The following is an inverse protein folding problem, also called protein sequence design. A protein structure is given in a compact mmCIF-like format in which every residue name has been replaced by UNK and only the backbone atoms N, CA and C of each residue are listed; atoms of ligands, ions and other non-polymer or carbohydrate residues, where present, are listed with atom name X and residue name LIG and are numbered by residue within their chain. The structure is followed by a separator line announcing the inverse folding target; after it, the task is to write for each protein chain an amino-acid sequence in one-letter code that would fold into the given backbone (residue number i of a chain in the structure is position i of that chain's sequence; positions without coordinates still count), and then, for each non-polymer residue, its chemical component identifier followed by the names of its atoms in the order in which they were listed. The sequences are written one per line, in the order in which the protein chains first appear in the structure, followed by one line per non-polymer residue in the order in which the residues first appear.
data_IF_357771475686
#
_entry.id   IF_357771475686
#
_cell.length_a   1.000
_cell.length_b   1.000
_cell.length_c   1.000
_cell.angle_alpha   90.00
_cell.angle_beta   90.00
_cell.angle_gamma   90.00
#
_symmetry.space_group_name_H-M   'P 1'
#
loop_
_entity.id
_entity.type
_entity.pdbx_description
1 polymer ?
2 non-polymer ?
3 non-polymer ?
4 non-polymer ?
5 water ?
#
# COMPACT_ATOMS: atom_id res chain seq x y z
N UNK A 1 17.23 10.44 4.70
CA UNK A 1 16.56 10.92 3.46
C UNK A 1 15.51 9.88 3.02
N UNK A 2 14.63 10.25 2.10
CA UNK A 2 13.48 9.37 1.78
C UNK A 2 13.95 8.20 0.92
N UNK A 3 13.26 7.08 1.04
CA UNK A 3 13.48 5.89 0.20
C UNK A 3 12.28 5.70 -0.73
N UNK A 4 12.54 5.35 -1.98
CA UNK A 4 11.54 5.34 -3.06
C UNK A 4 11.32 3.91 -3.53
N UNK A 5 10.05 3.55 -3.73
CA UNK A 5 9.67 2.23 -4.21
C UNK A 5 8.63 2.28 -5.31
N UNK A 6 8.28 1.10 -5.76
CA UNK A 6 7.12 0.92 -6.65
C UNK A 6 6.40 -0.37 -6.24
N UNK A 7 5.09 -0.39 -6.45
CA UNK A 7 4.25 -1.59 -6.33
C UNK A 7 4.42 -2.43 -7.60
N UNK A 8 4.72 -3.72 -7.44
CA UNK A 8 4.96 -4.62 -8.59
C UNK A 8 3.75 -4.62 -9.54
N UNK A 9 2.55 -4.34 -9.05
CA UNK A 9 1.28 -4.49 -9.79
C UNK A 9 1.20 -3.49 -10.96
N UNK A 10 2.08 -2.51 -11.01
CA UNK A 10 2.26 -1.61 -12.18
C UNK A 10 2.44 -2.43 -13.45
N UNK A 11 3.12 -3.56 -13.33
CA UNK A 11 3.45 -4.41 -14.49
C UNK A 11 2.49 -5.59 -14.65
N UNK A 12 1.58 -5.86 -13.72
CA UNK A 12 0.90 -7.18 -13.66
C UNK A 12 -0.63 -7.04 -13.65
N UNK A 13 -1.34 -8.09 -14.06
CA UNK A 13 -2.83 -8.12 -14.12
C UNK A 13 -3.37 -8.90 -12.91
N UNK A 14 -2.48 -9.57 -12.13
CA UNK A 14 -2.84 -10.46 -11.00
C UNK A 14 -2.04 -10.11 -9.74
N UNK A 15 -2.62 -10.35 -8.58
CA UNK A 15 -1.95 -10.07 -7.28
C UNK A 15 -0.93 -11.17 -6.97
N UNK A 16 -1.22 -12.42 -7.33
CA UNK A 16 -0.40 -13.58 -6.90
C UNK A 16 0.52 -13.97 -8.05
N UNK A 17 1.71 -13.38 -8.12
CA UNK A 17 2.73 -13.67 -9.17
C UNK A 17 4.09 -13.79 -8.50
N UNK A 18 5.06 -14.32 -9.24
CA UNK A 18 6.45 -14.40 -8.77
C UNK A 18 7.03 -12.98 -8.72
N UNK A 19 7.71 -12.65 -7.62
CA UNK A 19 8.22 -11.28 -7.40
C UNK A 19 9.71 -11.15 -7.72
N UNK A 20 10.42 -12.25 -7.96
CA UNK A 20 11.89 -12.18 -8.13
C UNK A 20 12.26 -11.25 -9.28
N UNK A 21 11.61 -11.35 -10.43
CA UNK A 21 11.95 -10.51 -11.59
C UNK A 21 11.84 -9.03 -11.17
N UNK A 22 10.95 -8.69 -10.24
CA UNK A 22 10.72 -7.27 -9.84
C UNK A 22 11.80 -6.80 -8.87
N UNK A 23 12.43 -7.68 -8.12
CA UNK A 23 13.59 -7.29 -7.27
C UNK A 23 14.71 -6.84 -8.21
N UNK A 24 14.99 -7.59 -9.26
CA UNK A 24 16.08 -7.25 -10.20
C UNK A 24 15.69 -5.95 -10.92
N UNK A 25 14.42 -5.83 -11.30
CA UNK A 25 13.95 -4.65 -12.06
C UNK A 25 14.12 -3.38 -11.22
N UNK A 26 13.70 -3.39 -9.96
CA UNK A 26 13.72 -2.13 -9.18
C UNK A 26 15.18 -1.72 -8.91
N UNK A 27 16.06 -2.70 -8.75
CA UNK A 27 17.50 -2.39 -8.59
C UNK A 27 18.02 -1.74 -9.88
N UNK A 28 17.66 -2.28 -11.04
CA UNK A 28 18.09 -1.71 -12.33
C UNK A 28 17.56 -0.26 -12.46
N UNK A 29 16.34 0.00 -11.97
CA UNK A 29 15.74 1.36 -12.05
C UNK A 29 16.23 2.30 -10.96
N UNK A 30 17.09 1.86 -10.03
CA UNK A 30 17.63 2.73 -8.98
C UNK A 30 16.62 3.05 -7.88
N UNK A 31 15.59 2.20 -7.75
CA UNK A 31 14.64 2.28 -6.60
C UNK A 31 15.23 1.61 -5.38
N UNK A 32 14.75 1.99 -4.20
CA UNK A 32 15.21 1.47 -2.89
C UNK A 32 14.30 0.34 -2.42
N UNK A 33 13.04 0.33 -2.88
CA UNK A 33 11.96 -0.54 -2.35
C UNK A 33 11.17 -1.22 -3.47
N UNK A 34 10.83 -2.49 -3.25
CA UNK A 34 9.76 -3.18 -4.01
C UNK A 34 8.64 -3.48 -3.03
N UNK A 35 7.43 -3.05 -3.37
CA UNK A 35 6.22 -3.47 -2.62
C UNK A 35 5.58 -4.62 -3.37
N UNK A 36 5.39 -5.71 -2.65
CA UNK A 36 4.76 -6.94 -3.17
C UNK A 36 3.37 -7.14 -2.57
N UNK A 37 2.53 -7.95 -3.20
CA UNK A 37 1.20 -8.33 -2.67
C UNK A 37 1.37 -9.42 -1.63
N UNK A 38 0.79 -9.20 -0.47
CA UNK A 38 0.72 -10.21 0.61
C UNK A 38 0.09 -11.49 0.07
N UNK A 39 -0.86 -11.40 -0.89
CA UNK A 39 -1.53 -12.59 -1.46
C UNK A 39 -0.56 -13.48 -2.24
N UNK A 40 0.55 -12.93 -2.73
CA UNK A 40 1.63 -13.67 -3.41
C UNK A 40 2.63 -14.25 -2.43
N UNK A 41 2.54 -13.92 -1.13
CA UNK A 41 3.52 -14.41 -0.10
C UNK A 41 2.91 -15.52 0.73
N UNK A 42 1.63 -15.41 1.08
CA UNK A 42 1.01 -16.21 2.17
C UNK A 42 1.06 -17.71 1.86
N UNK A 43 0.95 -18.12 0.60
CA UNK A 43 1.00 -19.56 0.23
C UNK A 43 2.25 -19.82 -0.62
N UNK A 44 3.26 -18.96 -0.56
CA UNK A 44 4.51 -19.20 -1.32
C UNK A 44 5.32 -20.26 -0.57
N UNK A 45 5.88 -21.27 -1.25
CA UNK A 45 6.76 -22.22 -0.57
C UNK A 45 7.89 -21.56 0.21
N UNK A 46 8.25 -22.19 1.33
CA UNK A 46 9.33 -21.71 2.22
C UNK A 46 10.61 -21.44 1.43
N UNK A 47 10.99 -22.32 0.49
CA UNK A 47 12.25 -22.11 -0.26
C UNK A 47 12.15 -20.84 -1.08
N UNK A 48 10.98 -20.55 -1.64
CA UNK A 48 10.82 -19.33 -2.47
C UNK A 48 10.77 -18.09 -1.57
N UNK A 49 10.23 -18.19 -0.35
CA UNK A 49 10.29 -17.02 0.57
C UNK A 49 11.75 -16.73 0.90
N UNK A 50 12.53 -17.76 1.22
CA UNK A 50 13.98 -17.59 1.50
C UNK A 50 14.70 -17.02 0.27
N UNK A 51 14.42 -17.53 -0.92
CA UNK A 51 15.10 -17.08 -2.17
C UNK A 51 14.77 -15.60 -2.38
N UNK A 52 13.54 -15.19 -2.09
CA UNK A 52 13.15 -13.78 -2.29
C UNK A 52 13.93 -12.91 -1.28
N UNK A 53 13.97 -13.31 -0.02
CA UNK A 53 14.75 -12.59 1.02
C UNK A 53 16.21 -12.48 0.55
N UNK A 54 16.79 -13.57 0.08
CA UNK A 54 18.25 -13.56 -0.27
C UNK A 54 18.48 -12.64 -1.49
N UNK A 55 17.56 -12.63 -2.45
CA UNK A 55 17.72 -11.80 -3.68
C UNK A 55 17.62 -10.33 -3.28
N UNK A 56 16.67 -9.99 -2.41
CA UNK A 56 16.53 -8.61 -1.92
C UNK A 56 17.79 -8.18 -1.18
N UNK A 57 18.38 -9.06 -0.38
CA UNK A 57 19.63 -8.72 0.36
C UNK A 57 20.77 -8.52 -0.65
N UNK A 58 20.87 -9.38 -1.66
CA UNK A 58 21.97 -9.35 -2.65
C UNK A 58 21.93 -8.00 -3.36
N UNK A 59 20.72 -7.52 -3.68
CA UNK A 59 20.53 -6.27 -4.46
C UNK A 59 20.36 -5.04 -3.55
N UNK A 60 20.39 -5.21 -2.24
CA UNK A 60 20.17 -4.16 -1.22
C UNK A 60 18.85 -3.44 -1.52
N UNK A 61 17.80 -4.25 -1.71
CA UNK A 61 16.40 -3.77 -1.93
C UNK A 61 15.58 -4.12 -0.70
N UNK A 62 14.85 -3.15 -0.19
CA UNK A 62 13.84 -3.30 0.89
C UNK A 62 12.56 -3.84 0.28
N UNK A 63 12.00 -4.88 0.87
CA UNK A 63 10.68 -5.40 0.47
C UNK A 63 9.63 -4.94 1.46
N UNK A 64 8.50 -4.43 0.97
CA UNK A 64 7.28 -4.14 1.76
C UNK A 64 6.12 -4.94 1.17
N UNK A 65 5.03 -5.06 1.91
CA UNK A 65 3.86 -5.83 1.48
C UNK A 65 2.62 -4.92 1.49
N UNK A 66 1.78 -5.12 0.50
CA UNK A 66 0.44 -4.52 0.43
C UNK A 66 -0.63 -5.59 0.54
N UNK A 67 -1.74 -5.23 1.18
CA UNK A 67 -2.88 -6.16 1.37
C UNK A 67 -4.19 -5.37 1.29
N UNK A 68 -5.15 -5.94 0.60
CA UNK A 68 -6.58 -5.60 0.75
C UNK A 68 -7.32 -6.86 1.12
N UNK A 69 -7.75 -6.99 2.37
CA UNK A 69 -8.35 -8.27 2.81
C UNK A 69 -9.64 -8.52 2.05
N UNK A 70 -9.86 -9.76 1.55
CA UNK A 70 -11.16 -10.12 1.00
C UNK A 70 -12.23 -10.23 2.08
N UNK A 71 -13.49 -10.15 1.64
CA UNK A 71 -14.69 -10.13 2.48
C UNK A 71 -14.65 -11.31 3.47
N UNK A 72 -14.20 -12.49 3.05
CA UNK A 72 -14.21 -13.69 3.96
C UNK A 72 -13.20 -13.52 5.10
N UNK A 73 -12.30 -12.52 5.00
CA UNK A 73 -11.28 -12.25 6.04
C UNK A 73 -11.45 -10.86 6.62
N UNK A 74 -12.68 -10.36 6.63
CA UNK A 74 -13.01 -9.01 7.13
C UNK A 74 -12.82 -8.96 8.64
N UNK A 75 -11.70 -8.40 9.10
CA UNK A 75 -11.40 -8.28 10.56
C UNK A 75 -12.29 -7.22 11.22
N UNK A 76 -13.14 -6.51 10.46
CA UNK A 76 -14.12 -5.53 11.02
C UNK A 76 -15.53 -6.14 11.04
N UNK A 77 -15.67 -7.40 10.66
CA UNK A 77 -17.00 -8.06 10.53
C UNK A 77 -17.70 -8.11 11.89
N UNK A 78 -19.02 -7.96 11.90
CA UNK A 78 -19.85 -8.26 13.11
C UNK A 78 -19.97 -9.78 13.29
N UNK A 79 -19.61 -10.59 12.27
CA UNK A 79 -19.59 -12.07 12.36
C UNK A 79 -18.27 -12.52 13.01
N UNK A 80 -18.34 -13.08 14.21
CA UNK A 80 -17.15 -13.52 14.98
C UNK A 80 -16.34 -14.54 14.16
N UNK A 81 -16.99 -15.41 13.38
CA UNK A 81 -16.29 -16.47 12.60
C UNK A 81 -15.46 -15.78 11.52
N UNK A 82 -16.04 -14.83 10.80
CA UNK A 82 -15.34 -14.06 9.72
C UNK A 82 -14.16 -13.32 10.36
N UNK A 83 -14.41 -12.59 11.45
CA UNK A 83 -13.38 -11.81 12.18
C UNK A 83 -12.21 -12.72 12.52
N UNK A 84 -12.49 -13.89 13.12
CA UNK A 84 -11.44 -14.80 13.58
C UNK A 84 -10.70 -15.34 12.37
N UNK A 85 -11.43 -15.69 11.30
CA UNK A 85 -10.79 -16.23 10.08
C UNK A 85 -9.85 -15.17 9.52
N UNK A 86 -10.25 -13.90 9.54
CA UNK A 86 -9.39 -12.82 9.02
C UNK A 86 -8.15 -12.62 9.87
N UNK A 87 -8.27 -12.71 11.18
CA UNK A 87 -7.11 -12.60 12.09
C UNK A 87 -6.15 -13.77 11.84
N UNK A 88 -6.68 -15.01 11.71
CA UNK A 88 -5.86 -16.20 11.37
C UNK A 88 -5.09 -15.96 10.07
N UNK A 89 -5.75 -15.40 9.07
CA UNK A 89 -5.16 -15.16 7.73
C UNK A 89 -4.04 -14.12 7.85
N UNK A 90 -4.28 -12.99 8.54
CA UNK A 90 -3.20 -11.94 8.63
C UNK A 90 -2.01 -12.50 9.42
N UNK A 91 -2.25 -13.32 10.44
CA UNK A 91 -1.11 -13.95 11.18
C UNK A 91 -0.27 -14.80 10.22
N UNK A 92 -0.92 -15.57 9.34
CA UNK A 92 -0.21 -16.39 8.33
C UNK A 92 0.57 -15.47 7.37
N UNK A 93 -0.03 -14.35 6.96
CA UNK A 93 0.67 -13.36 6.11
C UNK A 93 1.92 -12.88 6.85
N UNK A 94 1.80 -12.54 8.13
CA UNK A 94 2.94 -12.01 8.91
C UNK A 94 4.02 -13.09 9.06
N UNK A 95 3.61 -14.34 9.23
CA UNK A 95 4.59 -15.46 9.29
C UNK A 95 5.39 -15.51 7.99
N UNK A 96 4.73 -15.37 6.85
CA UNK A 96 5.39 -15.44 5.52
C UNK A 96 6.30 -14.20 5.34
N UNK A 97 5.80 -13.04 5.75
CA UNK A 97 6.59 -11.78 5.72
C UNK A 97 7.91 -12.02 6.46
N UNK A 98 7.86 -12.58 7.66
CA UNK A 98 9.07 -12.82 8.47
C UNK A 98 10.07 -13.64 7.64
N UNK A 99 9.63 -14.73 7.00
CA UNK A 99 10.54 -15.58 6.21
C UNK A 99 11.11 -14.81 5.02
N UNK A 100 10.38 -13.84 4.47
CA UNK A 100 10.84 -13.06 3.29
C UNK A 100 11.66 -11.83 3.72
N UNK A 101 11.81 -11.59 5.03
CA UNK A 101 12.52 -10.40 5.55
C UNK A 101 11.72 -9.11 5.39
N UNK A 102 10.40 -9.22 5.44
CA UNK A 102 9.50 -8.06 5.22
C UNK A 102 8.97 -7.58 6.57
N UNK A 103 8.98 -6.27 6.78
CA UNK A 103 8.62 -5.65 8.07
C UNK A 103 7.41 -4.73 7.99
N UNK A 104 6.98 -4.32 6.81
CA UNK A 104 5.89 -3.32 6.70
C UNK A 104 4.76 -3.95 5.90
N UNK A 105 3.55 -3.93 6.44
CA UNK A 105 2.33 -4.39 5.72
C UNK A 105 1.35 -3.24 5.75
N UNK A 106 0.87 -2.85 4.57
CA UNK A 106 -0.03 -1.69 4.46
C UNK A 106 -1.20 -1.96 3.57
N UNK A 107 -2.25 -1.18 3.75
CA UNK A 107 -3.45 -1.21 2.90
C UNK A 107 -4.65 -1.38 3.78
N UNK A 108 -5.58 -2.22 3.36
CA UNK A 108 -6.78 -2.51 4.16
C UNK A 108 -6.49 -3.81 4.90
N UNK A 109 -5.75 -3.68 5.99
CA UNK A 109 -5.41 -4.78 6.94
C UNK A 109 -6.39 -4.74 8.12
N UNK A 110 -7.37 -3.84 8.08
CA UNK A 110 -8.22 -3.47 9.22
C UNK A 110 -9.70 -3.63 8.92
N UNK A 111 -10.03 -4.12 7.74
CA UNK A 111 -11.42 -4.28 7.26
C UNK A 111 -11.33 -5.14 6.00
N UNK A 112 -12.22 -4.97 5.03
CA UNK A 112 -12.09 -5.68 3.73
C UNK A 112 -12.12 -4.64 2.61
N UNK A 113 -11.60 -5.06 1.48
CA UNK A 113 -11.43 -4.22 0.28
C UNK A 113 -11.51 -5.08 -0.98
N UNK A 114 -12.05 -4.58 -2.10
CA UNK A 114 -12.82 -3.32 -2.12
C UNK A 114 -14.20 -3.51 -1.49
N UNK A 115 -14.71 -2.48 -0.83
CA UNK A 115 -16.02 -2.58 -0.13
C UNK A 115 -17.12 -2.82 -1.18
N UNK A 116 -18.16 -3.53 -0.80
CA UNK A 116 -19.34 -3.90 -1.62
C UNK A 116 -20.52 -3.19 -0.97
N UNK A 117 -21.03 -2.11 -1.61
CA UNK A 117 -22.09 -1.29 -0.98
C UNK A 117 -23.47 -1.85 -1.33
N UNK A 118 -23.55 -3.04 -1.94
CA UNK A 118 -24.86 -3.66 -2.34
C UNK A 118 -25.64 -4.11 -1.10
N UNK A 119 -24.98 -4.27 0.04
CA UNK A 119 -25.63 -4.68 1.30
C UNK A 119 -25.40 -3.64 2.39
N UNK A 120 -26.10 -3.75 3.53
CA UNK A 120 -25.94 -2.78 4.61
C UNK A 120 -24.63 -2.94 5.37
N UNK A 121 -24.26 -1.86 6.05
CA UNK A 121 -23.10 -1.84 6.96
C UNK A 121 -23.42 -0.96 8.15
N UNK A 122 -22.66 -1.17 9.21
CA UNK A 122 -22.78 -0.45 10.49
C UNK A 122 -21.39 0.12 10.77
N UNK A 123 -21.17 1.39 10.41
CA UNK A 123 -19.81 1.97 10.49
C UNK A 123 -19.33 1.95 11.94
N UNK A 124 -20.10 2.43 12.95
CA UNK A 124 -19.63 2.35 14.33
C UNK A 124 -19.28 0.93 14.82
N UNK A 125 -20.10 -0.06 14.51
CA UNK A 125 -19.87 -1.45 14.97
C UNK A 125 -18.61 -1.98 14.29
N UNK A 126 -18.46 -1.72 12.99
CA UNK A 126 -17.30 -2.20 12.21
C UNK A 126 -16.05 -1.53 12.78
N UNK A 127 -16.12 -0.24 13.11
CA UNK A 127 -14.93 0.49 13.59
C UNK A 127 -14.47 -0.13 14.91
N UNK A 128 -15.41 -0.45 15.80
CA UNK A 128 -15.05 -1.01 17.11
C UNK A 128 -14.34 -2.37 16.92
N UNK A 129 -14.90 -3.26 16.08
CA UNK A 129 -14.29 -4.58 15.80
C UNK A 129 -12.91 -4.37 15.14
N UNK A 130 -12.84 -3.44 14.20
CA UNK A 130 -11.61 -3.13 13.45
C UNK A 130 -10.48 -2.78 14.42
N UNK A 131 -10.76 -1.91 15.38
CA UNK A 131 -9.74 -1.49 16.35
C UNK A 131 -9.32 -2.72 17.18
N UNK A 132 -10.27 -3.51 17.68
CA UNK A 132 -9.94 -4.68 18.53
C UNK A 132 -9.06 -5.64 17.72
N UNK A 133 -9.41 -5.89 16.46
CA UNK A 133 -8.66 -6.81 15.58
C UNK A 133 -7.25 -6.27 15.35
N UNK A 134 -7.15 -4.99 15.03
CA UNK A 134 -5.82 -4.39 14.72
C UNK A 134 -4.91 -4.40 15.97
N UNK A 135 -5.47 -4.18 17.15
CA UNK A 135 -4.65 -4.29 18.38
C UNK A 135 -4.10 -5.72 18.50
N UNK A 136 -4.91 -6.74 18.26
CA UNK A 136 -4.47 -8.15 18.38
C UNK A 136 -3.37 -8.41 17.34
N UNK A 137 -3.55 -7.91 16.13
CA UNK A 137 -2.56 -8.13 15.05
C UNK A 137 -1.28 -7.36 15.31
N UNK A 138 -1.36 -6.16 15.88
CA UNK A 138 -0.19 -5.37 16.26
C UNK A 138 0.64 -6.14 17.29
N UNK A 139 -0.02 -6.76 18.25
CA UNK A 139 0.69 -7.53 19.31
C UNK A 139 1.38 -8.72 18.64
N UNK A 140 0.71 -9.39 17.72
CA UNK A 140 1.28 -10.57 17.03
C UNK A 140 2.49 -10.13 16.20
N UNK A 141 2.39 -8.93 15.63
CA UNK A 141 3.44 -8.39 14.73
C UNK A 141 4.76 -8.13 15.48
N UNK A 142 4.69 -7.88 16.80
CA UNK A 142 5.91 -7.44 17.55
C UNK A 142 7.02 -8.47 17.45
N UNK A 143 6.73 -9.76 17.47
CA UNK A 143 7.73 -10.85 17.44
C UNK A 143 8.57 -10.78 16.16
N UNK A 144 8.04 -10.14 15.10
CA UNK A 144 8.73 -10.05 13.80
C UNK A 144 9.15 -8.62 13.48
N UNK A 145 9.04 -7.68 14.44
CA UNK A 145 9.28 -6.25 14.22
C UNK A 145 8.52 -5.80 12.96
N UNK A 146 7.24 -6.13 12.92
CA UNK A 146 6.36 -5.71 11.79
C UNK A 146 5.56 -4.48 12.21
N UNK A 147 5.42 -3.57 11.26
CA UNK A 147 4.59 -2.36 11.39
C UNK A 147 3.39 -2.50 10.44
N UNK A 148 2.22 -2.21 10.95
CA UNK A 148 0.95 -2.16 10.21
C UNK A 148 0.72 -0.73 9.75
N UNK A 149 0.41 -0.56 8.48
CA UNK A 149 0.14 0.76 7.86
C UNK A 149 -1.34 0.81 7.47
N UNK A 150 -2.08 1.67 8.15
CA UNK A 150 -3.55 1.79 7.99
C UNK A 150 -3.79 2.77 6.85
N UNK A 151 -4.22 2.29 5.70
CA UNK A 151 -4.39 3.19 4.54
C UNK A 151 -5.71 3.96 4.64
N UNK A 152 -5.65 5.24 4.30
CA UNK A 152 -6.79 6.15 4.23
C UNK A 152 -7.28 6.12 2.77
N UNK A 153 -8.53 5.74 2.56
CA UNK A 153 -9.06 5.39 1.23
C UNK A 153 -10.23 6.31 0.89
N UNK A 154 -10.49 6.47 -0.40
CA UNK A 154 -11.71 7.19 -0.84
C UNK A 154 -12.99 6.43 -0.49
N UNK A 155 -14.07 7.19 -0.45
CA UNK A 155 -15.41 6.73 -0.04
C UNK A 155 -15.91 5.53 -0.86
N UNK A 156 -15.46 5.36 -2.09
CA UNK A 156 -15.97 4.31 -3.00
C UNK A 156 -15.34 2.97 -2.63
N UNK A 157 -14.15 2.99 -2.01
CA UNK A 157 -13.37 1.76 -1.78
C UNK A 157 -13.53 1.26 -0.35
N UNK A 158 -13.94 2.12 0.57
CA UNK A 158 -14.12 1.80 2.01
C UNK A 158 -14.95 2.89 2.66
N UNK A 159 -15.51 2.61 3.84
CA UNK A 159 -16.35 3.58 4.58
C UNK A 159 -15.72 3.97 5.92
N UNK A 160 -14.69 3.27 6.41
CA UNK A 160 -14.27 3.50 7.82
C UNK A 160 -13.40 4.77 7.94
N UNK A 161 -12.35 4.89 7.14
CA UNK A 161 -11.32 5.95 7.25
C UNK A 161 -11.16 6.60 5.87
N UNK A 162 -11.88 7.68 5.63
CA UNK A 162 -11.89 8.31 4.28
C UNK A 162 -11.03 9.57 4.25
N UNK A 163 -10.62 10.11 5.38
CA UNK A 163 -9.69 11.25 5.36
C UNK A 163 -8.69 11.14 6.51
N UNK A 164 -7.68 12.01 6.46
CA UNK A 164 -6.56 12.02 7.43
C UNK A 164 -7.12 12.26 8.83
N UNK A 165 -8.17 13.07 8.99
CA UNK A 165 -8.79 13.29 10.32
C UNK A 165 -9.30 11.95 10.85
N UNK A 166 -10.00 11.17 10.04
CA UNK A 166 -10.54 9.88 10.50
C UNK A 166 -9.39 8.90 10.76
N UNK A 167 -8.36 8.86 9.91
CA UNK A 167 -7.28 7.86 10.01
C UNK A 167 -6.45 8.18 11.26
N UNK A 168 -6.16 9.46 11.49
CA UNK A 168 -5.37 9.84 12.70
C UNK A 168 -6.18 9.50 13.95
N UNK A 169 -7.48 9.81 13.97
CA UNK A 169 -8.31 9.50 15.17
C UNK A 169 -8.27 7.99 15.46
N UNK A 170 -8.44 7.18 14.41
CA UNK A 170 -8.42 5.70 14.49
C UNK A 170 -7.06 5.22 15.05
N UNK A 171 -5.97 5.65 14.45
CA UNK A 171 -4.61 5.17 14.85
C UNK A 171 -4.28 5.64 16.26
N UNK A 172 -4.66 6.86 16.63
CA UNK A 172 -4.48 7.30 18.04
C UNK A 172 -5.29 6.41 18.98
N UNK A 173 -6.52 6.05 18.61
CA UNK A 173 -7.37 5.19 19.48
C UNK A 173 -6.75 3.80 19.59
N UNK A 174 -6.30 3.22 18.47
CA UNK A 174 -5.68 1.88 18.49
C UNK A 174 -4.58 1.88 19.55
N UNK A 175 -3.75 2.93 19.53
CA UNK A 175 -2.72 3.21 20.56
C UNK A 175 -1.70 2.07 20.61
N UNK A 176 -1.11 1.74 19.45
CA UNK A 176 -0.02 0.74 19.35
C UNK A 176 1.13 1.40 18.62
N UNK A 177 2.37 1.29 19.14
CA UNK A 177 3.52 1.97 18.55
C UNK A 177 3.82 1.52 17.12
N UNK A 178 3.41 0.31 16.77
CA UNK A 178 3.72 -0.30 15.45
C UNK A 178 2.48 -0.24 14.56
N UNK A 179 1.55 0.68 14.83
CA UNK A 179 0.39 0.94 13.93
C UNK A 179 0.42 2.41 13.53
N UNK A 180 0.56 2.65 12.23
CA UNK A 180 0.72 4.03 11.70
C UNK A 180 -0.23 4.26 10.53
N UNK A 181 -0.35 5.52 10.14
CA UNK A 181 -1.22 5.93 9.00
C UNK A 181 -0.42 5.77 7.70
N UNK A 182 -1.08 5.24 6.66
CA UNK A 182 -0.58 5.40 5.28
C UNK A 182 -1.49 6.36 4.53
N UNK A 183 -0.90 7.37 3.89
CA UNK A 183 -1.65 8.28 3.00
C UNK A 183 -1.35 7.90 1.56
N UNK A 184 -2.24 8.27 0.64
CA UNK A 184 -2.11 7.90 -0.78
C UNK A 184 -2.60 9.08 -1.59
N UNK A 185 -1.79 9.62 -2.50
CA UNK A 185 -2.20 10.82 -3.29
C UNK A 185 -3.53 10.56 -3.99
N UNK A 186 -3.76 9.38 -4.54
CA UNK A 186 -5.01 9.06 -5.26
C UNK A 186 -6.21 9.31 -4.34
N UNK A 187 -6.14 8.76 -3.13
CA UNK A 187 -7.24 8.83 -2.12
C UNK A 187 -7.34 10.25 -1.56
N UNK A 188 -6.22 10.90 -1.25
CA UNK A 188 -6.23 12.26 -0.69
C UNK A 188 -6.85 13.23 -1.69
N UNK A 189 -6.59 12.98 -2.96
CA UNK A 189 -7.04 13.88 -4.05
C UNK A 189 -8.56 13.91 -4.09
N UNK A 190 -9.23 12.86 -3.64
CA UNK A 190 -10.71 12.76 -3.63
C UNK A 190 -11.23 13.39 -2.34
N UNK A 191 -10.67 13.06 -1.19
CA UNK A 191 -11.38 13.32 0.08
C UNK A 191 -10.85 14.55 0.85
N UNK A 192 -9.62 15.01 0.63
CA UNK A 192 -9.04 16.09 1.43
C UNK A 192 -9.38 17.44 0.81
N UNK A 193 -9.44 18.47 1.66
CA UNK A 193 -9.55 19.85 1.13
C UNK A 193 -8.28 20.22 0.37
N UNK A 194 -7.15 19.77 0.87
CA UNK A 194 -5.80 20.20 0.41
C UNK A 194 -4.80 19.10 0.75
N UNK A 195 -4.13 18.53 -0.25
CA UNK A 195 -3.32 17.30 -0.03
C UNK A 195 -2.17 17.60 0.95
N UNK A 196 -1.43 18.67 0.70
CA UNK A 196 -0.26 19.02 1.53
C UNK A 196 -0.70 19.26 2.97
N UNK A 197 -1.86 19.85 3.19
CA UNK A 197 -2.36 20.08 4.56
C UNK A 197 -2.64 18.73 5.24
N UNK A 198 -3.18 17.75 4.50
CA UNK A 198 -3.46 16.41 5.07
C UNK A 198 -2.16 15.74 5.50
N UNK A 199 -1.10 15.86 4.69
CA UNK A 199 0.23 15.31 5.05
C UNK A 199 0.75 16.01 6.33
N UNK A 200 0.71 17.33 6.38
CA UNK A 200 1.16 18.07 7.59
C UNK A 200 0.33 17.66 8.81
N UNK A 201 -0.98 17.49 8.67
CA UNK A 201 -1.86 17.11 9.79
C UNK A 201 -1.44 15.76 10.34
N UNK A 202 -1.17 14.82 9.42
CA UNK A 202 -0.87 13.42 9.78
C UNK A 202 0.47 13.37 10.50
N UNK A 203 1.46 14.13 10.03
CA UNK A 203 2.70 14.41 10.80
C UNK A 203 3.36 13.12 11.29
N UNK A 204 3.57 13.01 12.59
CA UNK A 204 4.33 11.89 13.20
C UNK A 204 3.62 10.55 12.98
N UNK A 205 2.33 10.56 12.68
CA UNK A 205 1.57 9.30 12.43
C UNK A 205 1.84 8.78 11.02
N UNK A 206 2.48 9.55 10.15
CA UNK A 206 2.64 9.09 8.74
C UNK A 206 3.75 8.05 8.67
N UNK A 207 3.38 6.80 8.36
CA UNK A 207 4.34 5.70 8.25
C UNK A 207 4.72 5.36 6.81
N UNK A 208 3.90 5.70 5.82
CA UNK A 208 4.20 5.44 4.40
C UNK A 208 3.32 6.31 3.52
N UNK A 209 3.82 6.68 2.36
CA UNK A 209 3.08 7.51 1.38
C UNK A 209 3.05 6.77 0.04
N UNK A 210 1.87 6.49 -0.48
CA UNK A 210 1.68 5.99 -1.87
C UNK A 210 1.49 7.20 -2.78
N UNK A 211 2.11 7.16 -3.96
CA UNK A 211 2.02 8.29 -4.92
C UNK A 211 1.62 7.77 -6.30
N UNK A 212 0.87 8.60 -6.98
CA UNK A 212 0.31 8.39 -8.32
C UNK A 212 -0.42 9.65 -8.71
N UNK A 213 -0.70 9.82 -9.98
CA UNK A 213 -1.55 10.96 -10.43
C UNK A 213 -3.02 10.68 -10.04
N UNK A 214 -3.88 11.65 -10.28
CA UNK A 214 -5.30 11.54 -9.92
C UNK A 214 -5.92 10.31 -10.56
N UNK A 215 -5.55 9.97 -11.80
CA UNK A 215 -6.13 8.80 -12.49
C UNK A 215 -5.18 7.58 -12.40
N UNK A 216 -4.16 7.67 -11.53
CA UNK A 216 -3.20 6.58 -11.16
C UNK A 216 -2.15 6.32 -12.26
N UNK A 217 -1.95 7.26 -13.17
CA UNK A 217 -0.75 7.27 -14.04
C UNK A 217 0.48 7.61 -13.20
N UNK A 218 1.66 7.39 -13.78
CA UNK A 218 2.91 7.72 -13.06
C UNK A 218 2.98 9.23 -12.80
N UNK A 219 3.58 9.64 -11.66
CA UNK A 219 3.79 11.05 -11.39
C UNK A 219 4.48 11.76 -12.58
N UNK A 220 3.93 12.91 -12.97
CA UNK A 220 4.42 13.71 -14.10
C UNK A 220 3.45 13.66 -15.28
N UNK A 221 2.55 12.69 -15.34
CA UNK A 221 1.58 12.58 -16.47
C UNK A 221 0.23 13.22 -16.10
N UNK A 222 0.10 13.83 -14.93
CA UNK A 222 -1.16 14.44 -14.49
C UNK A 222 -0.94 15.82 -13.91
N UNK A 223 -1.69 16.13 -12.86
CA UNK A 223 -1.84 17.52 -12.36
C UNK A 223 -1.67 17.57 -10.84
N UNK A 224 -1.19 16.51 -10.22
CA UNK A 224 -1.01 16.54 -8.74
C UNK A 224 -0.04 17.66 -8.37
N UNK A 225 -0.22 18.27 -7.18
CA UNK A 225 0.66 19.36 -6.72
C UNK A 225 1.95 18.80 -6.08
N UNK A 226 2.83 18.27 -6.92
CA UNK A 226 4.05 17.53 -6.48
C UNK A 226 4.96 18.44 -5.66
N UNK A 227 5.14 19.71 -6.05
CA UNK A 227 5.99 20.63 -5.26
C UNK A 227 5.38 20.84 -3.87
N UNK A 228 4.06 21.04 -3.79
CA UNK A 228 3.41 21.24 -2.47
C UNK A 228 3.53 19.98 -1.61
N UNK A 229 3.38 18.81 -2.22
CA UNK A 229 3.51 17.52 -1.49
C UNK A 229 4.95 17.40 -0.97
N UNK A 230 5.93 17.65 -1.82
CA UNK A 230 7.34 17.67 -1.40
C UNK A 230 7.54 18.60 -0.22
N UNK A 231 6.98 19.79 -0.27
CA UNK A 231 7.17 20.78 0.83
C UNK A 231 6.54 20.22 2.11
N UNK A 232 5.35 19.63 2.03
CA UNK A 232 4.69 19.06 3.23
C UNK A 232 5.58 17.99 3.84
N UNK A 233 6.19 17.15 3.02
CA UNK A 233 7.08 16.08 3.56
C UNK A 233 8.29 16.73 4.25
N UNK A 234 8.84 17.80 3.69
CA UNK A 234 9.93 18.56 4.36
C UNK A 234 9.41 19.15 5.68
N UNK A 235 8.21 19.73 5.66
CA UNK A 235 7.59 20.37 6.85
C UNK A 235 7.48 19.36 8.02
N UNK A 236 7.23 18.07 7.78
CA UNK A 236 7.07 17.06 8.86
C UNK A 236 8.37 16.26 9.03
N UNK A 237 9.45 16.66 8.35
CA UNK A 237 10.78 16.00 8.42
C UNK A 237 10.60 14.51 8.11
N UNK A 238 9.83 14.22 7.07
CA UNK A 238 9.60 12.83 6.65
C UNK A 238 10.88 12.29 6.00
N UNK A 239 11.35 11.17 6.50
CA UNK A 239 12.49 10.44 5.88
C UNK A 239 12.06 9.00 5.63
N UNK A 240 10.76 8.78 5.52
CA UNK A 240 10.14 7.45 5.38
C UNK A 240 10.02 7.04 3.92
N UNK A 241 9.17 6.04 3.70
CA UNK A 241 9.03 5.38 2.37
C UNK A 241 7.98 6.10 1.52
N UNK A 242 8.34 6.29 0.25
CA UNK A 242 7.48 6.87 -0.81
C UNK A 242 7.38 5.79 -1.89
N UNK A 243 6.21 5.19 -2.03
CA UNK A 243 6.02 4.06 -2.97
C UNK A 243 5.08 4.50 -4.08
N UNK A 244 5.59 4.42 -5.28
CA UNK A 244 4.77 4.71 -6.49
C UNK A 244 3.79 3.56 -6.68
N UNK A 245 2.54 3.91 -6.95
CA UNK A 245 1.45 2.96 -7.12
C UNK A 245 0.68 3.28 -8.40
N UNK A 246 1.29 3.16 -9.59
CA UNK A 246 0.61 3.48 -10.84
C UNK A 246 -0.17 2.25 -11.30
N UNK A 247 -1.39 2.48 -11.79
CA UNK A 247 -2.26 1.44 -12.36
C UNK A 247 -2.75 1.93 -13.71
N UNK A 248 -2.23 1.37 -14.80
CA UNK A 248 -2.52 1.88 -16.17
C UNK A 248 -3.01 0.76 -17.08
N UNK A 249 -3.17 -0.46 -16.56
CA UNK A 249 -3.52 -1.67 -17.34
C UNK A 249 -4.95 -2.13 -17.02
N UNK A 250 -5.77 -2.29 -18.06
CA UNK A 250 -7.15 -2.81 -17.91
C UNK A 250 -7.08 -4.33 -18.07
N UNK A 251 -7.92 -5.07 -17.35
CA UNK A 251 -7.90 -6.56 -17.39
C UNK A 251 -7.38 -7.17 -16.10
N UNK A 252 -7.67 -8.43 -15.92
CA UNK A 252 -7.26 -9.25 -14.78
C UNK A 252 -7.90 -8.76 -13.53
N UNK A 253 -7.58 -9.44 -12.46
CA UNK A 253 -8.10 -9.18 -11.11
C UNK A 253 -7.68 -7.75 -10.74
N UNK A 254 -6.46 -7.34 -11.11
CA UNK A 254 -5.96 -5.99 -10.70
C UNK A 254 -6.87 -4.91 -11.30
N UNK A 255 -7.11 -4.98 -12.60
CA UNK A 255 -7.98 -3.98 -13.28
C UNK A 255 -9.39 -4.00 -12.71
N UNK A 256 -9.94 -5.16 -12.37
CA UNK A 256 -11.31 -5.29 -11.81
C UNK A 256 -11.31 -4.71 -10.40
N UNK A 257 -10.27 -4.96 -9.60
CA UNK A 257 -10.29 -4.47 -8.20
C UNK A 257 -10.10 -2.95 -8.18
N UNK A 258 -9.31 -2.39 -9.09
CA UNK A 258 -8.97 -0.94 -9.18
C UNK A 258 -10.04 -0.21 -10.04
N UNK A 259 -10.89 -0.97 -10.74
CA UNK A 259 -12.02 -0.47 -11.58
C UNK A 259 -11.50 0.37 -12.76
N UNK A 260 -10.45 -0.10 -13.39
CA UNK A 260 -9.93 0.56 -14.61
C UNK A 260 -10.51 -0.15 -15.84
N UNK A 261 -11.33 0.58 -16.61
CA UNK A 261 -12.18 0.01 -17.69
C UNK A 261 -11.78 0.58 -19.03
N UNK A 262 -10.58 1.15 -19.11
CA UNK A 262 -9.95 1.59 -20.38
C UNK A 262 -8.45 1.54 -20.17
N UNK A 263 -7.70 1.37 -21.26
CA UNK A 263 -6.23 1.40 -21.20
C UNK A 263 -5.75 2.84 -20.93
N UNK A 264 -4.88 3.05 -19.92
CA UNK A 264 -4.26 4.36 -19.68
C UNK A 264 -2.79 4.37 -20.07
N UNK A 265 -2.30 3.29 -20.70
CA UNK A 265 -0.86 3.11 -20.99
C UNK A 265 -0.53 3.38 -22.47
N UNK A 266 -1.52 3.61 -23.34
CA UNK A 266 -1.22 3.70 -24.78
C UNK A 266 -0.69 2.37 -25.30
N UNK A 267 -1.17 1.26 -24.75
CA UNK A 267 -0.70 -0.09 -25.10
C UNK A 267 0.84 -0.22 -24.89
N UNK A 268 1.39 0.35 -23.83
CA UNK A 268 2.86 0.38 -23.59
C UNK A 268 3.37 -1.05 -23.41
N UNK A 269 4.52 -1.33 -24.00
CA UNK A 269 5.32 -2.51 -23.65
C UNK A 269 5.82 -2.41 -22.21
N UNK A 270 6.22 -3.52 -21.63
CA UNK A 270 6.94 -3.54 -20.34
C UNK A 270 8.15 -2.58 -20.42
N UNK A 271 8.92 -2.60 -21.49
CA UNK A 271 10.12 -1.74 -21.63
C UNK A 271 9.71 -0.26 -21.56
N UNK A 272 8.62 0.11 -22.21
CA UNK A 272 8.13 1.49 -22.17
C UNK A 272 7.64 1.82 -20.76
N UNK A 273 6.96 0.89 -20.08
CA UNK A 273 6.53 1.16 -18.67
C UNK A 273 7.78 1.38 -17.81
N UNK A 274 8.84 0.60 -18.03
CA UNK A 274 10.11 0.80 -17.28
C UNK A 274 10.64 2.20 -17.52
N UNK A 275 10.73 2.61 -18.78
CA UNK A 275 11.29 3.94 -19.16
C UNK A 275 10.45 5.05 -18.53
N UNK A 276 9.13 4.91 -18.57
CA UNK A 276 8.22 5.95 -18.00
C UNK A 276 8.37 5.99 -16.49
N UNK A 277 8.57 4.85 -15.83
CA UNK A 277 8.73 4.85 -14.36
C UNK A 277 10.07 5.51 -14.01
N UNK A 278 11.15 5.23 -14.74
CA UNK A 278 12.47 5.88 -14.51
C UNK A 278 12.33 7.40 -14.66
N UNK A 279 11.68 7.86 -15.72
CA UNK A 279 11.45 9.31 -15.99
C UNK A 279 10.65 9.89 -14.82
N UNK A 280 9.60 9.18 -14.41
CA UNK A 280 8.73 9.62 -13.29
C UNK A 280 9.56 9.77 -12.01
N UNK A 281 10.40 8.78 -11.69
CA UNK A 281 11.19 8.80 -10.44
C UNK A 281 12.09 10.04 -10.42
N UNK A 282 12.72 10.36 -11.55
CA UNK A 282 13.60 11.56 -11.68
C UNK A 282 12.75 12.82 -11.46
N UNK A 283 11.56 12.83 -12.03
CA UNK A 283 10.60 13.96 -11.87
C UNK A 283 10.23 14.19 -10.41
N UNK A 284 9.88 13.09 -9.73
CA UNK A 284 9.43 13.11 -8.30
C UNK A 284 10.60 13.62 -7.43
N UNK A 285 11.78 13.05 -7.65
CA UNK A 285 12.96 13.42 -6.83
C UNK A 285 13.24 14.92 -7.01
N UNK A 286 13.11 15.43 -8.21
CA UNK A 286 13.32 16.88 -8.50
C UNK A 286 12.25 17.69 -7.76
N UNK A 287 10.97 17.31 -7.88
CA UNK A 287 9.83 18.01 -7.25
C UNK A 287 9.96 18.01 -5.71
N UNK A 288 10.51 16.93 -5.14
CA UNK A 288 10.62 16.73 -3.67
C UNK A 288 11.88 17.39 -3.12
N UNK A 289 12.71 17.99 -3.98
CA UNK A 289 13.91 18.74 -3.58
C UNK A 289 15.07 17.84 -3.20
N UNK A 290 15.15 16.60 -3.71
CA UNK A 290 16.32 15.68 -3.48
C UNK A 290 17.59 16.33 -4.04
#
# INVERSE_FOLDING_TARGET
SMKYGVYFAYWEDSWDVDFEKYVRKVKKLGLDILEVAALGLVNLPEQKLERLKQLAEQHDIILTAGIGLPKEYDVSSTDKTVRRNGITFVKKVMDAMHQAGIHRIGGTVYSYWPVDYSGPFDKPAARKHSIESVRELAEYARQYNITLLIETLNRFEQFLLNDAEEAVAYVKEVNKPNVKVMLDTFHMNIEEDHIADAIRYTGDHLGQLHIGEANRKVPGKGSMPWTEIGQALKDIRYDGYVVMEPFVKTGGQVGRDIKLWRDLSGNATEEQLDRELAESLEFVKAAFGE
#
